data_IF_631442254312
#
_entry.id   IF_631442254312
#
_cell.length_a   1.000
_cell.length_b   1.000
_cell.length_c   1.000
_cell.angle_alpha   90.00
_cell.angle_beta   90.00
_cell.angle_gamma   90.00
#
_symmetry.space_group_name_H-M   'P 1'
#
loop_
_entity.id
_entity.type
_entity.pdbx_description
1 polymer ?
#
# COMPACT_ATOMS: atom_id res chain seq x y z
N UNK A 1 6.89 14.05 -12.35
CA UNK A 1 5.45 13.16 -12.96
C UNK A 1 6.10 11.97 -12.44
N UNK A 2 5.38 10.68 -12.28
CA UNK A 2 4.16 10.89 -12.06
C UNK A 2 3.93 10.07 -11.52
N UNK A 3 3.33 10.15 -10.25
CA UNK A 3 2.99 8.88 -9.38
C UNK A 3 1.79 8.29 -9.46
N UNK A 4 1.10 7.46 -9.72
CA UNK A 4 0.31 6.60 -10.31
C UNK A 4 -0.04 6.28 -9.31
N UNK A 5 -1.80 6.49 -8.98
CA UNK A 5 -2.88 6.58 -7.86
C UNK A 5 -3.92 5.50 -8.93
N UNK A 6 -3.83 4.40 -7.70
CA UNK A 6 -4.60 3.33 -7.71
C UNK A 6 -6.15 3.41 -6.60
N UNK A 7 -7.35 3.66 -6.82
CA UNK A 7 -8.52 3.67 -6.26
C UNK A 7 -8.87 2.29 -5.90
N UNK A 8 -9.28 1.12 -4.94
CA UNK A 8 -9.98 0.36 -4.92
C UNK A 8 -10.14 -0.07 -3.20
N UNK A 9 -11.03 -1.26 -2.66
CA UNK A 9 -10.93 -1.91 -2.03
C UNK A 9 -9.97 -2.33 -1.19
N UNK A 10 -9.97 -2.14 0.26
CA UNK A 10 -9.34 -2.52 1.27
C UNK A 10 -8.42 -4.21 0.94
N UNK A 11 -9.63 -5.08 1.17
CA UNK A 11 -8.76 -6.52 0.86
C UNK A 11 -7.80 -6.20 -0.59
N UNK A 12 -8.44 -5.56 -1.93
CA UNK A 12 -7.66 -5.68 -3.22
C UNK A 12 -6.57 -5.11 -3.00
N UNK A 13 -6.38 -4.08 -2.39
CA UNK A 13 -5.55 -3.01 -2.13
C UNK A 13 -3.83 -3.62 -1.24
N UNK A 14 -4.54 -4.14 -0.17
CA UNK A 14 -3.26 -5.45 0.62
C UNK A 14 -3.16 -6.52 -0.29
N UNK A 15 -4.07 -7.23 -0.68
CA UNK A 15 -3.06 -8.42 -1.76
C UNK A 15 -2.39 -7.87 -2.93
N UNK A 16 -2.76 -6.79 -4.07
CA UNK A 16 -2.30 -6.23 -4.79
C UNK A 16 -0.88 -5.56 -4.57
N UNK A 17 -0.95 -4.95 -3.08
CA UNK A 17 0.34 -4.27 -2.15
C UNK A 17 1.35 -5.43 -2.23
N UNK A 18 0.82 -6.63 -1.41
CA UNK A 18 2.09 -8.07 -1.34
C UNK A 18 2.42 -8.97 -2.81
N UNK A 19 1.50 -8.41 -3.70
CA UNK A 19 1.70 -8.70 -4.87
C UNK A 19 3.00 -7.98 -5.57
N UNK A 20 2.70 -6.87 -5.82
CA UNK A 20 3.80 -5.94 -6.28
C UNK A 20 5.21 -5.95 -5.63
N UNK A 21 5.04 -6.45 -4.09
CA UNK A 21 6.08 -6.64 -3.48
C UNK A 21 7.12 -8.25 -3.24
N UNK A 22 6.22 -9.08 -4.49
CA UNK A 22 6.77 -10.16 -4.47
C UNK A 22 6.12 -11.15 -2.87
N UNK A 23 5.32 -10.45 -1.78
CA UNK A 23 5.18 -11.34 -0.89
C UNK A 23 4.47 -12.36 -0.69
N UNK A 24 4.35 -13.28 -0.26
CA UNK A 24 3.37 -14.70 -0.14
C UNK A 24 2.35 -13.67 0.50
N UNK A 25 1.15 -15.08 -0.08
CA UNK A 25 0.08 -15.49 0.99
C UNK A 25 -0.08 -14.83 2.22
N UNK A 26 0.09 -16.08 3.53
CA UNK A 26 1.07 -15.52 4.67
C UNK A 26 1.08 -14.44 5.59
N UNK A 27 2.25 -13.68 4.65
CA UNK A 27 2.86 -12.41 4.50
C UNK A 27 2.12 -11.35 4.29
N UNK A 28 1.32 -11.70 3.38
CA UNK A 28 -0.08 -10.46 2.98
C UNK A 28 -1.15 -9.97 4.23
N UNK A 29 -1.51 -11.36 4.59
CA UNK A 29 -2.78 -11.40 5.53
C UNK A 29 -2.13 -10.82 6.81
N UNK A 30 -1.23 -10.67 7.30
CA UNK A 30 -0.55 -9.91 8.54
C UNK A 30 -0.90 -8.41 8.17
N UNK A 31 -0.88 -7.96 7.36
CA UNK A 31 -1.13 -6.43 7.09
C UNK A 31 -2.71 -6.33 7.70
N UNK A 32 -2.76 -5.12 8.67
CA UNK A 32 -4.04 -4.82 9.13
C UNK A 32 -4.60 -4.28 7.73
N UNK A 33 -6.46 -4.15 8.42
CA UNK A 33 -7.12 -3.57 7.54
C UNK A 33 -7.19 -2.23 6.99
N UNK A 34 -7.07 -1.87 5.90
CA UNK A 34 -7.36 -0.97 5.44
C UNK A 34 -8.92 0.16 5.94
N UNK A 35 -8.38 1.57 6.03
CA UNK A 35 -9.49 2.06 6.71
C UNK A 35 -10.40 2.99 5.39
N UNK A 36 -11.48 3.54 5.65
CA UNK A 36 -12.53 4.13 4.19
C UNK A 36 -11.26 5.48 4.48
N UNK A 37 -11.00 5.37 2.81
CA UNK A 37 -9.87 6.39 1.96
C UNK A 37 -8.99 6.46 2.92
N UNK A 38 -8.29 5.79 3.30
CA UNK A 38 -6.65 5.25 3.36
C UNK A 38 -6.20 4.78 2.59
N UNK A 39 -4.75 5.42 2.30
CA UNK A 39 -3.99 5.00 1.71
C UNK A 39 -2.58 3.78 1.81
N UNK A 40 -1.45 3.29 1.09
CA UNK A 40 -0.98 3.03 1.21
C UNK A 40 0.30 3.84 -0.02
N UNK A 41 1.26 3.33 0.10
CA UNK A 41 2.24 4.15 -0.97
C UNK A 41 3.66 3.28 -1.19
N UNK A 42 3.77 2.58 -2.67
CA UNK A 42 5.06 2.03 -2.88
C UNK A 42 5.78 3.08 -3.58
N UNK A 43 7.35 3.11 -3.48
CA UNK A 43 8.17 3.14 -4.28
C UNK A 43 8.96 2.30 -5.23
N UNK A 44 9.02 2.70 -6.40
CA UNK A 44 9.90 1.85 -7.18
C UNK A 44 11.72 2.47 -6.86
N UNK A 45 12.09 1.27 -6.90
CA UNK A 45 13.44 1.62 -6.95
C UNK A 45 14.38 1.98 -8.46
N UNK A 46 15.36 2.18 -8.35
CA UNK A 46 16.44 2.00 -9.98
C UNK A 46 16.60 0.83 -10.07
N UNK A 47 16.44 -0.06 -9.04
CA UNK A 47 17.09 -1.76 -9.06
C UNK A 47 15.82 -2.79 -9.89
N UNK A 48 14.27 -2.41 -10.09
CA UNK A 48 13.41 -2.96 -10.25
C UNK A 48 12.33 -3.55 -9.52
N UNK A 49 12.88 -3.71 -7.84
CA UNK A 49 12.50 -4.08 -6.63
C UNK A 49 11.25 -2.68 -6.21
N UNK A 50 10.43 -3.15 -5.78
CA UNK A 50 9.17 -2.11 -4.69
C UNK A 50 9.56 -1.61 -3.44
N UNK A 51 8.90 -0.37 -2.59
CA UNK A 51 9.14 -0.43 -1.36
C UNK A 51 7.86 -0.05 -0.61
N UNK A 52 7.89 -0.80 0.46
CA UNK A 52 6.20 -0.54 1.44
C UNK A 52 6.87 0.86 1.80
N UNK A 53 6.10 2.08 1.76
CA UNK A 53 6.98 3.39 2.40
C UNK A 53 5.58 3.43 3.45
N UNK A 54 4.35 3.61 3.03
CA UNK A 54 3.72 4.03 4.17
C UNK A 54 2.20 2.76 4.27
N UNK A 55 1.30 2.47 5.51
CA UNK A 55 0.40 1.92 5.08
C UNK A 55 -0.79 1.74 6.15
N UNK A 56 -1.76 2.28 5.55
CA UNK A 56 -2.96 2.84 5.83
C UNK A 56 -3.15 4.21 6.46
N UNK A 57 -2.23 5.03 5.83
CA UNK A 57 -2.28 6.00 6.36
C UNK A 57 -3.47 7.32 6.04
N UNK A 58 -4.19 8.03 7.02
CA UNK A 58 -5.09 8.84 6.83
C UNK A 58 -4.67 10.23 7.01
N UNK A 59 -5.84 11.21 6.37
CA UNK A 59 -5.39 12.18 6.53
C UNK A 59 -5.69 13.50 7.66
N UNK A 60 -6.55 12.86 8.55
CA UNK A 60 -6.83 13.26 9.47
C UNK A 60 -5.40 13.01 10.19
N UNK A 61 -4.71 12.26 10.22
CA UNK A 61 -3.27 12.17 11.23
C UNK A 61 -2.12 13.00 10.97
N UNK A 62 -2.52 14.26 9.61
CA UNK A 62 -1.97 15.05 9.71
C UNK A 62 -2.97 16.85 10.14
N UNK A 63 -3.97 16.39 10.76
CA UNK A 63 -4.51 18.02 11.12
C UNK A 63 -4.11 18.12 12.46
N UNK A 64 -3.13 18.01 12.94
CA UNK A 64 -2.41 18.33 14.05
C UNK A 64 -1.41 19.08 14.16
#
# INVERSE_FOLDING_TARGET
GETVVVASHGLAIRMGTAGVLGWDYPTAITLASMSNCGWTMLSAKTEGFWKLVTWNQRAEQFLG
#
